data_IF_379833456271
#
_entry.id   IF_379833456271
#
_cell.length_a   1.000
_cell.length_b   1.000
_cell.length_c   1.000
_cell.angle_alpha   90.00
_cell.angle_beta   90.00
_cell.angle_gamma   90.00
#
_symmetry.space_group_name_H-M   'P 1'
#
loop_
_entity.id
_entity.type
_entity.pdbx_description
1 polymer ?
#
# COMPACT_ATOMS: atom_id res chain seq x y z
N UNK A 1 -5.01 -1.53 61.79
CA UNK A 1 -6.08 -0.20 61.24
C UNK A 1 -5.16 1.37 60.92
N UNK A 2 -4.39 0.92 59.67
CA UNK A 2 -4.66 2.35 59.39
C UNK A 2 -4.67 2.26 57.43
N UNK A 3 -5.02 1.42 56.87
CA UNK A 3 -4.65 1.10 55.45
C UNK A 3 -6.52 1.30 55.47
N UNK A 4 -7.65 2.11 56.25
CA UNK A 4 -8.54 2.34 56.02
C UNK A 4 -9.42 4.15 55.81
N UNK A 5 -8.10 4.87 56.40
CA UNK A 5 -8.42 6.33 56.24
C UNK A 5 -7.71 6.47 54.89
N UNK A 6 -7.47 6.38 54.00
CA UNK A 6 -6.94 6.75 52.83
C UNK A 6 -8.42 7.13 51.74
N UNK A 7 -9.07 6.09 51.82
CA UNK A 7 -11.00 6.24 50.88
C UNK A 7 -11.47 7.05 50.97
N UNK A 8 -11.69 7.80 52.16
CA UNK A 8 -12.46 8.89 52.93
C UNK A 8 -12.73 10.30 52.05
N UNK A 9 -11.58 10.78 50.39
CA UNK A 9 -12.17 11.71 49.86
C UNK A 9 -12.17 11.47 48.33
N UNK A 10 -13.66 11.84 48.06
CA UNK A 10 -13.74 12.33 46.57
C UNK A 10 -13.33 11.25 45.84
N UNK A 11 -13.85 10.11 45.77
CA UNK A 11 -14.27 8.93 45.06
C UNK A 11 -14.24 9.15 43.45
N UNK A 12 -15.38 9.83 43.12
CA UNK A 12 -16.08 10.64 41.56
C UNK A 12 -14.86 10.78 40.63
N UNK A 13 -13.66 11.27 40.88
CA UNK A 13 -12.55 11.74 40.30
C UNK A 13 -11.90 11.07 39.42
N UNK A 14 -11.20 9.26 40.89
CA UNK A 14 -10.76 8.83 40.27
C UNK A 14 -11.20 7.84 39.76
N UNK A 15 -12.79 7.66 39.73
CA UNK A 15 -13.59 6.36 38.90
C UNK A 15 -13.39 7.31 37.61
N UNK A 16 -13.82 8.23 37.54
CA UNK A 16 -13.97 9.05 36.19
C UNK A 16 -12.99 9.01 35.46
N UNK A 17 -11.66 9.22 36.08
CA UNK A 17 -10.03 9.46 35.28
C UNK A 17 -9.61 8.00 34.77
N UNK A 18 -10.37 7.09 35.77
CA UNK A 18 -9.99 5.19 35.28
C UNK A 18 -11.21 4.96 33.78
N UNK A 19 -11.73 5.29 34.24
CA UNK A 19 -13.39 5.26 32.69
C UNK A 19 -13.03 6.12 31.77
N UNK A 20 -12.32 7.41 31.50
CA UNK A 20 -11.41 7.85 30.94
C UNK A 20 -10.28 7.24 30.17
N UNK A 21 -9.42 6.78 30.99
CA UNK A 21 -8.25 6.08 30.34
C UNK A 21 -8.29 4.49 29.74
N UNK A 22 -9.94 3.93 30.64
CA UNK A 22 -9.87 2.70 29.85
C UNK A 22 -10.80 3.24 28.04
N UNK A 23 -11.13 4.45 27.69
CA UNK A 23 -12.44 4.63 27.03
C UNK A 23 -11.27 5.03 25.53
N UNK A 24 -9.89 5.63 26.42
CA UNK A 24 -8.86 6.10 25.13
C UNK A 24 -7.79 5.22 24.99
N UNK A 25 -7.94 3.97 25.95
CA UNK A 25 -6.93 3.07 25.36
C UNK A 25 -8.11 1.84 24.29
N UNK A 26 -9.25 1.72 24.47
CA UNK A 26 -10.36 1.05 23.77
C UNK A 26 -10.12 1.71 22.46
N UNK A 27 -10.26 3.20 22.14
CA UNK A 27 -10.42 3.66 21.15
C UNK A 27 -8.79 3.73 20.37
N UNK A 28 -7.78 3.58 20.77
CA UNK A 28 -6.73 3.12 20.61
C UNK A 28 -6.16 1.96 20.53
N UNK A 29 -7.13 1.03 20.58
CA UNK A 29 -6.94 -0.55 20.66
C UNK A 29 -7.82 -0.62 19.24
N UNK A 30 -8.66 -0.10 19.20
CA UNK A 30 -9.81 -0.17 17.49
C UNK A 30 -9.20 0.76 16.81
N UNK A 31 -8.87 1.56 16.63
CA UNK A 31 -7.29 2.45 15.64
C UNK A 31 -6.35 1.47 14.89
N UNK A 32 -6.03 1.35 16.17
CA UNK A 32 -4.60 0.17 15.58
C UNK A 32 -5.36 -1.21 14.99
N UNK A 33 -6.06 -1.80 15.71
CA UNK A 33 -6.58 -2.86 14.62
C UNK A 33 -7.28 -3.01 13.20
N UNK A 34 -7.68 -1.77 13.00
CA UNK A 34 -8.50 -1.37 12.18
C UNK A 34 -7.24 -0.93 11.15
N UNK A 35 -6.57 -0.26 11.25
CA UNK A 35 -5.03 0.07 10.65
C UNK A 35 -4.62 -1.03 10.33
N UNK A 36 -3.98 -2.20 11.05
CA UNK A 36 -3.49 -3.51 11.05
C UNK A 36 -4.25 -4.43 10.07
N UNK A 37 -5.85 -4.81 9.85
CA UNK A 37 -6.41 -5.10 9.16
C UNK A 37 -6.61 -4.35 7.74
N UNK A 38 -6.76 -3.26 7.07
CA UNK A 38 -6.37 -2.79 6.03
C UNK A 38 -4.97 -3.03 5.66
N UNK A 39 -4.08 -2.71 6.48
CA UNK A 39 -2.90 -3.05 6.27
C UNK A 39 -2.56 -4.31 5.78
N UNK A 40 -2.98 -5.27 6.50
CA UNK A 40 -3.09 -7.05 5.73
C UNK A 40 -3.45 -7.21 4.51
N UNK A 41 -5.02 -6.88 4.92
CA UNK A 41 -5.87 -7.06 3.28
C UNK A 41 -4.80 -6.63 1.80
N UNK A 42 -4.53 -5.32 2.41
CA UNK A 42 -3.90 -4.68 0.99
C UNK A 42 -2.51 -5.38 0.10
N UNK A 43 -1.92 -6.00 1.46
CA UNK A 43 -0.79 -6.89 1.57
C UNK A 43 -0.94 -8.04 0.83
N UNK A 44 -1.89 -8.92 0.77
CA UNK A 44 -2.29 -10.24 0.18
C UNK A 44 -2.02 -10.03 -0.95
N UNK A 45 -2.92 -8.76 -1.09
CA UNK A 45 -3.19 -8.04 -2.99
C UNK A 45 -2.28 -8.03 -3.99
N UNK A 46 -1.17 -6.90 -3.10
CA UNK A 46 -0.18 -6.48 -3.30
C UNK A 46 1.15 -7.69 -3.45
N UNK A 47 1.31 -8.59 -2.94
CA UNK A 47 1.44 -10.34 -3.31
C UNK A 47 1.46 -11.10 -4.40
N UNK A 48 0.16 -10.73 -4.56
CA UNK A 48 -0.69 -11.61 -5.97
C UNK A 48 -0.05 -11.03 -7.16
N UNK A 49 0.21 -9.24 -7.28
CA UNK A 49 0.55 -8.57 -7.90
C UNK A 49 1.92 -8.67 -8.59
N UNK A 50 2.75 -8.91 -7.37
CA UNK A 50 4.13 -9.28 -7.30
C UNK A 50 4.84 -10.31 -7.45
N UNK A 51 4.01 -11.50 -7.56
CA UNK A 51 4.21 -12.80 -8.04
C UNK A 51 4.08 -12.85 -10.02
N UNK A 52 2.73 -12.10 -10.17
CA UNK A 52 1.84 -11.85 -11.48
C UNK A 52 3.25 -11.23 -12.28
N UNK A 53 4.09 -10.21 -11.68
CA UNK A 53 5.20 -8.89 -12.39
C UNK A 53 6.26 -10.13 -12.40
N UNK A 54 6.72 -10.88 -11.05
CA UNK A 54 7.97 -11.83 -11.22
C UNK A 54 7.65 -12.99 -12.54
N UNK A 55 6.54 -13.51 -12.38
CA UNK A 55 6.39 -14.72 -13.52
C UNK A 55 6.26 -13.77 -15.34
N UNK A 56 6.13 -12.62 -15.05
CA UNK A 56 6.06 -11.68 -16.48
C UNK A 56 7.69 -11.36 -16.84
N UNK A 57 8.27 -11.24 -16.07
CA UNK A 57 9.66 -11.28 -16.08
C UNK A 57 10.41 -11.90 -17.00
N UNK A 58 11.44 -11.03 -18.08
CA UNK A 58 11.97 -12.03 -18.61
C UNK A 58 13.60 -11.09 -19.10
N UNK A 59 14.60 -12.17 -19.74
CA UNK A 59 15.88 -11.18 -19.41
C UNK A 59 15.36 -9.88 -20.30
N UNK A 60 15.68 -8.69 -20.21
CA UNK A 60 16.01 -7.92 -21.13
C UNK A 60 14.52 -6.59 -21.10
N UNK A 61 13.45 -7.35 -20.41
CA UNK A 61 12.09 -6.83 -19.87
C UNK A 61 12.24 -5.39 -18.97
N UNK A 62 12.19 -4.36 -18.85
CA UNK A 62 11.88 -3.19 -17.27
C UNK A 62 11.13 -3.79 -16.59
N UNK A 63 11.07 -3.18 -15.55
CA UNK A 63 10.11 -3.66 -14.50
C UNK A 63 9.74 -2.41 -14.00
N UNK A 64 8.98 -1.83 -14.07
CA UNK A 64 8.29 -0.58 -13.78
C UNK A 64 7.11 -0.23 -12.59
N UNK A 65 7.17 0.72 -11.89
CA UNK A 65 6.31 1.06 -10.72
C UNK A 65 5.90 2.06 -10.39
N UNK A 66 4.58 2.26 -10.75
CA UNK A 66 3.74 3.57 -10.84
C UNK A 66 3.70 4.51 -9.13
N UNK A 67 4.37 5.13 -8.73
CA UNK A 67 4.03 5.50 -7.50
C UNK A 67 3.24 6.64 -7.39
N UNK A 68 2.02 6.24 -6.41
CA UNK A 68 0.81 6.89 -6.32
C UNK A 68 1.11 8.64 -6.05
N UNK A 69 0.86 9.45 -6.40
CA UNK A 69 1.56 10.83 -6.03
C UNK A 69 0.95 11.76 -4.68
N UNK A 70 -0.34 11.05 -4.00
CA UNK A 70 -1.72 11.85 -3.38
C UNK A 70 -0.60 10.81 -1.73
N UNK A 71 -0.55 11.37 -0.92
CA UNK A 71 -1.07 10.54 0.59
C UNK A 71 -2.56 11.06 0.87
N UNK A 72 -2.65 9.55 0.89
CA UNK A 72 -4.58 9.77 1.51
C UNK A 72 -5.64 8.85 1.21
N UNK A 73 -4.40 8.16 -0.05
CA UNK A 73 -5.17 6.92 -0.55
C UNK A 73 -4.72 5.26 0.14
N UNK A 74 -5.09 4.99 1.37
CA UNK A 74 -4.58 3.89 2.11
C UNK A 74 -3.58 2.84 1.38
N UNK A 75 -2.46 3.48 1.20
CA UNK A 75 -1.27 3.13 0.89
C UNK A 75 -0.14 3.34 1.40
N UNK A 76 0.65 3.04 2.45
CA UNK A 76 2.14 3.36 2.40
C UNK A 76 3.07 3.55 1.75
N UNK A 77 3.93 4.53 1.92
CA UNK A 77 4.81 4.85 1.04
C UNK A 77 5.49 3.24 0.48
N UNK A 78 5.54 2.40 1.10
CA UNK A 78 6.16 1.47 1.18
C UNK A 78 5.51 0.16 0.02
N UNK A 79 4.30 0.62 -0.38
CA UNK A 79 3.14 -0.64 -0.86
C UNK A 79 3.84 -1.83 -1.80
N UNK A 80 5.18 -1.32 -2.23
CA UNK A 80 5.47 -2.36 -3.20
C UNK A 80 6.95 -2.93 -2.38
N UNK A 81 6.99 -2.96 -1.07
CA UNK A 81 8.15 -3.65 -0.21
C UNK A 81 8.52 -4.73 -0.53
N UNK A 82 7.66 -5.51 -0.45
CA UNK A 82 7.00 -6.46 -1.30
C UNK A 82 7.39 -7.34 -2.64
N UNK A 83 7.83 -6.70 -3.74
CA UNK A 83 8.41 -6.25 -4.98
C UNK A 83 9.82 -6.49 -4.82
N UNK A 84 10.91 -6.33 -3.60
CA UNK A 84 12.48 -6.47 -3.57
C UNK A 84 12.58 -7.52 -2.94
N UNK A 85 11.48 -8.44 -2.76
CA UNK A 85 12.09 -9.98 -2.33
C UNK A 85 11.44 -11.26 -3.47
N UNK A 86 10.42 -10.76 -4.24
CA UNK A 86 10.11 -11.42 -5.11
C UNK A 86 9.63 -11.62 -6.82
N UNK A 87 10.46 -10.36 -7.36
CA UNK A 87 11.08 -10.06 -8.15
C UNK A 87 12.69 -10.20 -8.80
N UNK A 88 12.77 -11.30 -9.61
CA UNK A 88 13.99 -11.50 -10.10
C UNK A 88 15.28 -10.52 -10.99
N UNK A 89 14.67 -9.42 -10.96
CA UNK A 89 15.22 -8.01 -11.32
C UNK A 89 15.18 -7.11 -10.58
N UNK A 90 15.92 -6.23 -10.68
CA UNK A 90 15.58 -4.63 -9.99
C UNK A 90 14.18 -4.17 -10.74
N UNK A 91 13.39 -3.79 -9.63
CA UNK A 91 12.44 -3.08 -9.88
C UNK A 91 12.57 -1.56 -9.92
N UNK A 92 12.12 -0.43 -10.73
CA UNK A 92 12.51 1.05 -10.92
C UNK A 92 11.06 1.59 -10.95
N UNK A 93 10.77 2.24 -9.38
CA UNK A 93 9.92 3.23 -9.10
C UNK A 93 9.95 4.46 -10.18
N UNK A 94 8.76 4.85 -10.79
CA UNK A 94 8.31 5.82 -11.56
C UNK A 94 7.32 6.78 -10.95
N UNK A 95 7.26 7.97 -10.77
CA UNK A 95 6.30 9.35 -10.51
C UNK A 95 5.19 8.79 -12.26
N UNK A 96 3.96 9.44 -12.31
CA UNK A 96 3.31 9.63 -13.26
C UNK A 96 3.74 10.50 -13.99
N UNK A 97 3.90 11.91 -13.48
CA UNK A 97 4.80 12.54 -13.96
C UNK A 97 6.12 12.87 -14.98
N UNK A 98 6.92 11.53 -14.87
CA UNK A 98 8.00 10.90 -14.84
C UNK A 98 7.88 9.84 -16.20
N UNK A 99 6.73 9.37 -16.02
CA UNK A 99 6.28 8.69 -17.43
C UNK A 99 5.72 9.64 -18.26
N UNK A 100 4.88 10.78 -18.09
CA UNK A 100 4.90 11.56 -18.81
C UNK A 100 6.09 12.20 -19.88
N UNK A 101 7.06 12.44 -19.10
CA UNK A 101 7.68 13.25 -19.64
C UNK A 101 9.28 12.70 -20.07
N UNK A 102 9.40 11.63 -19.84
CA UNK A 102 10.32 10.61 -20.44
C UNK A 102 10.26 8.73 -20.22
N UNK A 103 8.88 8.65 -20.99
CA UNK A 103 8.33 7.51 -20.97
C UNK A 103 10.07 6.25 -21.19
N UNK A 104 9.78 4.92 -20.40
CA UNK A 104 10.75 3.71 -20.76
C UNK A 104 10.29 3.42 -21.89
N UNK A 105 11.03 2.78 -22.79
CA UNK A 105 10.68 1.92 -24.09
C UNK A 105 10.79 0.48 -24.43
N UNK A 106 9.89 0.35 -24.47
CA UNK A 106 9.40 -1.09 -24.22
C UNK A 106 10.56 -2.02 -24.86
N UNK A 107 10.68 -3.10 -24.29
CA UNK A 107 9.28 -3.87 -23.53
C UNK A 107 9.39 -3.73 -21.88
N UNK A 108 8.46 -3.54 -21.77
CA UNK A 108 7.97 -2.96 -20.29
C UNK A 108 6.97 -3.97 -19.87
N UNK A 109 7.34 -4.65 -18.50
CA UNK A 109 6.20 -4.54 -17.59
C UNK A 109 5.89 -3.86 -16.52
N UNK A 110 4.81 -3.45 -15.66
CA UNK A 110 4.89 -2.87 -14.36
C UNK A 110 3.39 -2.91 -13.75
N UNK A 111 3.34 -2.36 -12.93
CA UNK A 111 2.41 -2.22 -12.20
C UNK A 111 1.63 -1.02 -11.46
N UNK A 112 0.33 -0.40 -11.81
CA UNK A 112 0.03 0.97 -10.99
C UNK A 112 -1.14 0.66 -10.04
N UNK A 113 -1.95 1.87 -9.44
CA UNK A 113 -2.93 1.73 -9.23
C UNK A 113 -3.96 1.93 -10.03
N UNK A 114 -5.00 1.73 -10.08
CA UNK A 114 -6.50 2.08 -11.02
C UNK A 114 -6.20 2.95 -11.75
N UNK A 115 -6.48 3.91 -10.65
CA UNK A 115 -6.76 5.11 -11.04
C UNK A 115 -5.62 6.02 -11.89
N UNK A 116 -4.16 5.72 -12.08
CA UNK A 116 -2.95 6.21 -12.64
C UNK A 116 -3.01 5.32 -14.01
N UNK A 117 -3.48 4.18 -14.18
CA UNK A 117 -3.58 3.15 -15.55
C UNK A 117 -4.20 4.15 -16.82
N UNK A 118 -5.13 5.17 -16.57
CA UNK A 118 -5.48 5.65 -17.74
C UNK A 118 -4.10 6.27 -18.07
N UNK A 119 -2.79 6.81 -17.48
CA UNK A 119 -2.19 7.65 -18.26
C UNK A 119 -1.15 6.67 -18.63
N UNK A 120 -0.80 5.42 -18.42
CA UNK A 120 -0.24 4.52 -18.83
C UNK A 120 -0.68 3.79 -20.22
N UNK A 121 -1.92 3.92 -20.39
CA UNK A 121 -2.69 3.54 -21.45
C UNK A 121 -2.87 5.13 -22.89
N UNK A 122 -2.78 5.92 -22.17
CA UNK A 122 -2.34 7.18 -22.69
C UNK A 122 -0.87 7.46 -23.87
N UNK A 123 0.16 6.91 -23.25
CA UNK A 123 1.57 6.68 -23.25
C UNK A 123 2.13 5.56 -24.30
N UNK A 124 1.26 4.61 -23.47
CA UNK A 124 1.15 3.11 -24.57
C UNK A 124 -0.04 2.77 -25.06
N UNK A 125 -0.36 3.32 -26.20
CA UNK A 125 -1.45 2.47 -26.93
C UNK A 125 -1.73 1.37 -26.96
N UNK A 126 -0.56 0.42 -26.97
CA UNK A 126 -0.46 -1.11 -26.99
C UNK A 126 -0.66 -1.95 -25.77
N UNK A 127 -1.28 -1.54 -24.62
CA UNK A 127 -0.62 -1.94 -23.48
C UNK A 127 -1.70 -2.59 -22.79
N UNK A 128 -1.38 -4.12 -22.38
CA UNK A 128 -2.23 -5.13 -21.79
C UNK A 128 -2.34 -5.12 -20.69
N UNK A 129 -3.32 -5.44 -20.21
CA UNK A 129 -3.71 -5.29 -18.51
C UNK A 129 -3.51 -7.19 -18.82
N UNK A 130 -2.67 -7.44 -17.64
CA UNK A 130 -2.11 -8.95 -17.28
C UNK A 130 -2.98 -9.73 -15.97
N UNK A 131 -3.51 -8.05 -15.34
CA UNK A 131 -4.16 -8.93 -13.77
C UNK A 131 -4.58 -7.52 -12.84
N UNK A 132 -5.48 -7.57 -12.65
CA UNK A 132 -6.45 -6.67 -12.04
C UNK A 132 -6.63 -7.67 -10.33
N UNK A 133 -6.22 -6.81 -9.40
CA UNK A 133 -6.39 -7.14 -8.14
C UNK A 133 -6.69 -5.85 -7.26
N UNK A 134 -8.05 -5.87 -6.29
CA UNK A 134 -8.18 -4.82 -5.85
C UNK A 134 -8.36 -3.13 -6.73
N UNK A 135 -7.23 -2.34 -5.85
CA UNK A 135 -6.70 -0.80 -6.81
C UNK A 135 -5.33 -1.34 -7.32
N UNK A 136 -5.02 -2.05 -7.73
CA UNK A 136 -3.72 -2.60 -8.65
C UNK A 136 -3.98 -3.29 -9.81
N UNK A 137 -3.12 -2.79 -11.09
CA UNK A 137 -3.08 -3.35 -12.12
C UNK A 137 -1.66 -3.23 -12.39
N UNK A 138 -1.49 -4.79 -12.66
CA UNK A 138 -0.63 -5.18 -13.78
C UNK A 138 -0.82 -5.50 -15.00
N UNK A 139 0.33 -4.78 -15.85
CA UNK A 139 0.07 -4.42 -17.19
C UNK A 139 1.60 -4.48 -18.29
N UNK A 140 1.93 -5.11 -18.96
CA UNK A 140 2.78 -5.02 -19.98
C UNK A 140 2.88 -4.30 -21.34
N UNK A 141 3.76 -3.69 -21.33
CA UNK A 141 4.02 -3.43 -23.19
C UNK A 141 4.90 -3.94 -23.58
N UNK A 142 4.80 -4.77 -24.82
CA UNK A 142 5.64 -5.66 -25.59
C UNK A 142 6.24 -5.00 -26.97
N UNK A 143 7.41 -5.48 -27.37
CA UNK A 143 8.27 -4.78 -28.59
C UNK A 143 7.29 -4.05 -29.30
N UNK A 144 6.84 -2.78 -30.26
CA UNK A 144 6.10 -2.91 -31.15
C UNK A 144 6.91 -3.44 -32.53
#
# INVERSE_FOLDING_TARGET
LVLYRFFGQRPAVGVRMIAALVVLLTAGFVHATIQINHARKNAGDEKLIAEKLGQLQRAGTKTVLIKAEKPGGDLLWDSFYLFHGNCRFPVKPYTVDEMRGHPPMPPLIGACVARDFPVIRDIYPNVKVELVRAQFICWQVDTL
#
